data_IF_080165443740
#
_entry.id   IF_080165443740
#
_cell.length_a   1.000
_cell.length_b   1.000
_cell.length_c   1.000
_cell.angle_alpha   90.00
_cell.angle_beta   90.00
_cell.angle_gamma   90.00
#
_symmetry.space_group_name_H-M   'P 1'
#
loop_
_entity.id
_entity.type
_entity.pdbx_description
1 polymer ?
#
# COMPACT_ATOMS: atom_id res chain seq x y z
N UNK A 1 31.02 18.09 6.06
CA UNK A 1 30.94 16.47 5.94
C UNK A 1 30.11 15.83 6.66
N UNK A 2 28.63 15.45 6.14
CA UNK A 2 27.89 15.37 7.21
C UNK A 2 28.04 13.26 6.94
N UNK A 3 28.23 12.95 8.30
CA UNK A 3 28.48 11.67 8.42
C UNK A 3 26.48 11.48 8.41
N UNK A 4 26.90 10.26 7.17
CA UNK A 4 25.50 9.60 7.13
C UNK A 4 25.24 9.29 8.86
N UNK A 5 24.37 9.01 9.35
CA UNK A 5 23.57 8.66 10.49
C UNK A 5 22.71 7.45 9.78
N UNK A 6 23.50 6.34 9.85
CA UNK A 6 22.65 4.91 9.82
C UNK A 6 20.90 5.06 10.00
N UNK A 7 20.25 4.72 9.51
CA UNK A 7 19.01 4.88 9.87
C UNK A 7 18.07 3.99 11.03
N UNK A 8 17.80 4.53 12.35
CA UNK A 8 17.61 3.67 13.60
C UNK A 8 17.04 2.10 12.99
N UNK A 9 17.30 0.97 13.91
CA UNK A 9 17.28 0.03 13.76
C UNK A 9 16.05 -0.49 13.58
N UNK A 10 15.03 -0.14 14.63
CA UNK A 10 13.33 -0.70 14.48
C UNK A 10 13.23 0.38 13.99
N UNK A 11 11.68 0.18 13.23
CA UNK A 11 10.78 0.22 12.90
C UNK A 11 10.10 1.64 13.32
N UNK A 12 9.67 1.56 14.67
CA UNK A 12 9.57 2.70 15.67
C UNK A 12 10.18 3.89 15.80
N UNK A 13 11.45 3.53 15.88
CA UNK A 13 12.15 4.66 15.98
C UNK A 13 13.01 5.53 14.94
N UNK A 14 12.95 4.59 13.41
CA UNK A 14 12.61 4.92 11.97
C UNK A 14 11.44 6.25 11.94
N UNK A 15 10.52 5.65 12.66
CA UNK A 15 8.87 6.59 12.12
C UNK A 15 9.28 7.92 13.05
N UNK A 16 9.64 7.69 14.42
CA UNK A 16 9.90 8.61 15.42
C UNK A 16 11.37 10.19 14.64
N UNK A 17 11.95 9.16 13.61
CA UNK A 17 13.43 9.42 13.26
C UNK A 17 12.58 10.60 12.18
N UNK A 18 11.81 10.14 11.13
CA UNK A 18 11.23 10.36 10.03
C UNK A 18 10.69 12.13 10.71
N UNK A 19 9.88 12.12 11.83
CA UNK A 19 8.72 12.65 12.20
C UNK A 19 9.81 13.46 13.32
N UNK A 20 11.09 13.63 13.40
CA UNK A 20 11.96 14.87 14.16
C UNK A 20 12.20 15.52 12.79
N UNK A 21 12.60 14.80 11.57
CA UNK A 21 13.57 15.73 10.44
C UNK A 21 12.22 16.33 9.42
N UNK A 22 10.97 16.33 10.04
CA UNK A 22 10.13 17.08 9.12
C UNK A 22 9.70 16.14 8.43
N UNK A 23 9.54 14.56 8.34
CA UNK A 23 8.98 13.76 7.39
C UNK A 23 9.75 13.41 6.33
N UNK A 24 9.34 11.54 5.67
CA UNK A 24 10.00 11.43 4.96
C UNK A 24 10.55 12.15 3.80
N UNK A 25 9.85 13.08 3.23
CA UNK A 25 9.96 13.89 2.04
C UNK A 25 11.15 15.16 2.32
N UNK A 26 11.17 15.46 3.76
CA UNK A 26 12.28 16.57 4.20
C UNK A 26 13.90 15.58 4.14
N UNK A 27 13.51 14.41 4.70
CA UNK A 27 15.03 13.48 5.12
C UNK A 27 15.41 13.19 3.78
N UNK A 28 14.43 12.50 2.76
CA UNK A 28 15.37 12.45 1.03
C UNK A 28 15.82 13.74 0.83
N UNK A 29 15.62 14.70 1.05
CA UNK A 29 15.37 16.22 -0.01
C UNK A 29 17.05 16.71 0.70
N UNK A 30 17.11 15.97 1.92
CA UNK A 30 17.84 17.15 2.90
C UNK A 30 19.32 15.74 2.68
N UNK A 31 19.17 14.71 2.05
CA UNK A 31 20.18 13.91 1.59
C UNK A 31 20.87 12.63 2.92
N UNK A 32 19.87 12.71 4.11
CA UNK A 32 20.16 12.22 5.43
C UNK A 32 20.09 11.18 5.23
N UNK A 33 19.50 10.51 3.99
CA UNK A 33 19.83 8.83 4.03
C UNK A 33 20.93 8.48 3.52
N UNK A 34 21.63 7.07 4.18
CA UNK A 34 22.64 6.39 3.17
C UNK A 34 22.38 5.74 1.95
N UNK A 35 23.13 6.16 0.99
CA UNK A 35 22.96 5.37 -0.23
C UNK A 35 22.21 4.11 -0.40
N UNK A 36 22.18 3.31 0.38
CA UNK A 36 21.69 2.14 0.49
C UNK A 36 20.66 1.40 2.15
N UNK A 37 19.79 1.19 2.04
CA UNK A 37 18.96 0.79 3.05
C UNK A 37 18.37 -0.23 3.23
N UNK A 38 18.15 -0.97 4.32
CA UNK A 38 17.03 -2.26 4.11
C UNK A 38 16.43 -1.92 5.21
N UNK A 39 15.36 -2.07 4.71
CA UNK A 39 13.48 -2.52 5.38
C UNK A 39 12.81 -3.38 4.58
N UNK A 40 11.87 -3.40 5.62
CA UNK A 40 10.77 -4.58 5.46
C UNK A 40 9.72 -4.22 4.31
N UNK A 41 9.09 -4.75 3.42
CA UNK A 41 8.89 -4.33 2.07
C UNK A 41 7.60 -3.69 2.26
N UNK A 42 6.76 -3.94 3.40
CA UNK A 42 5.67 -3.15 4.04
C UNK A 42 6.09 -1.87 4.29
N UNK A 43 6.96 -1.41 5.22
CA UNK A 43 7.29 0.00 5.36
C UNK A 43 8.15 0.26 4.45
N UNK A 44 8.35 -0.24 3.46
CA UNK A 44 9.08 0.81 2.16
C UNK A 44 8.03 1.00 1.48
N UNK A 45 6.70 -0.13 1.18
CA UNK A 45 5.49 0.40 0.37
C UNK A 45 5.28 1.63 1.00
N UNK A 46 4.82 1.79 2.54
CA UNK A 46 4.19 2.78 2.74
C UNK A 46 5.35 4.27 3.19
N UNK A 47 6.02 4.32 2.87
CA UNK A 47 7.14 5.07 2.90
C UNK A 47 7.13 5.77 1.34
N UNK A 48 6.97 4.69 0.46
CA UNK A 48 6.89 5.61 -1.32
C UNK A 48 5.43 5.90 -1.42
N UNK A 49 4.52 5.82 -0.06
CA UNK A 49 3.29 6.18 -0.74
C UNK A 49 2.73 7.48 0.05
N UNK A 50 4.12 7.55 0.99
CA UNK A 50 3.89 8.78 2.02
C UNK A 50 4.65 9.69 0.72
N UNK A 51 5.91 9.17 0.06
CA UNK A 51 6.72 10.45 -0.74
C UNK A 51 5.51 10.65 -2.05
N UNK A 52 4.09 9.90 -2.28
CA UNK A 52 3.39 10.29 -3.41
C UNK A 52 2.56 11.08 -3.05
N UNK A 53 2.28 11.44 -1.51
CA UNK A 53 1.58 12.40 -1.08
C UNK A 53 0.23 11.46 -0.46
N UNK A 54 0.27 10.18 0.11
CA UNK A 54 -0.46 9.20 0.30
C UNK A 54 -0.43 9.34 1.72
N UNK A 55 -1.06 9.81 3.14
CA UNK A 55 -1.36 9.97 4.32
C UNK A 55 -2.41 9.78 4.87
N UNK A 56 -3.11 9.31 4.25
CA UNK A 56 -4.89 8.42 4.94
C UNK A 56 -4.91 6.94 3.67
N UNK A 57 -4.92 5.94 5.10
CA UNK A 57 -5.11 4.50 5.01
C UNK A 57 -6.76 4.47 5.40
N UNK A 58 -7.34 4.30 4.73
CA UNK A 58 -9.15 3.62 4.91
C UNK A 58 -9.34 2.05 4.83
N UNK A 59 -9.41 1.66 5.89
CA UNK A 59 -8.85 -0.23 6.22
C UNK A 59 -10.05 -0.63 6.93
N UNK A 60 -10.19 -2.01 6.49
CA UNK A 60 -10.52 -3.03 7.46
C UNK A 60 -9.35 -4.20 7.13
N UNK A 61 -9.06 -4.39 8.53
CA UNK A 61 -7.57 -5.53 8.28
C UNK A 61 -8.22 -6.69 8.73
N UNK A 62 -7.38 -7.37 8.57
CA UNK A 62 -8.05 -8.91 8.67
C UNK A 62 -6.65 -9.71 8.04
N UNK A 63 -6.99 -10.71 7.95
CA UNK A 63 -5.83 -11.60 7.09
C UNK A 63 -5.20 -11.32 6.08
N UNK A 64 -3.79 -11.70 5.79
CA UNK A 64 -3.60 -11.25 4.56
C UNK A 64 -3.18 -9.34 4.48
N UNK A 65 -3.70 -9.17 5.69
CA UNK A 65 -3.28 -7.49 5.50
C UNK A 65 -2.46 -7.22 6.83
N UNK A 66 -2.62 -7.94 8.12
CA UNK A 66 -1.69 -7.51 9.30
C UNK A 66 -0.46 -7.09 9.49
N UNK A 67 0.50 -7.28 8.91
CA UNK A 67 2.05 -6.97 8.62
C UNK A 67 1.50 -5.41 7.72
N UNK A 68 1.45 -5.10 6.85
CA UNK A 68 0.96 -4.04 6.39
C UNK A 68 0.17 -3.13 7.66
N UNK A 69 -0.67 -3.80 8.15
CA UNK A 69 -1.05 -2.67 9.40
C UNK A 69 -0.67 -2.77 10.45
N UNK A 70 0.13 -3.54 10.51
CA UNK A 70 1.09 -3.00 11.80
C UNK A 70 2.00 -2.08 11.40
N UNK A 71 2.34 -1.89 10.19
CA UNK A 71 3.62 -1.14 9.41
C UNK A 71 2.62 0.08 9.81
N UNK A 72 1.42 0.51 9.50
CA UNK A 72 0.70 1.30 9.56
C UNK A 72 0.73 2.08 11.22
N UNK A 73 -0.08 1.52 11.91
CA UNK A 73 -0.29 1.63 13.21
C UNK A 73 1.71 2.21 13.65
N UNK A 74 2.59 2.19 13.78
CA UNK A 74 3.27 2.38 13.83
C UNK A 74 3.71 3.84 13.31
N UNK A 75 4.07 4.28 12.11
CA UNK A 75 3.95 5.16 11.24
C UNK A 75 2.60 6.12 12.00
N UNK A 76 1.18 5.82 12.22
CA UNK A 76 0.38 6.36 12.34
C UNK A 76 0.67 6.99 14.05
N UNK A 77 0.99 6.14 14.72
CA UNK A 77 1.78 6.66 16.35
C UNK A 77 2.69 7.56 16.49
N UNK A 78 3.48 8.10 15.27
CA UNK A 78 4.64 8.78 14.99
C UNK A 78 4.24 9.94 14.33
N UNK A 79 2.84 10.11 13.98
CA UNK A 79 1.67 11.24 13.56
C UNK A 79 2.43 11.58 11.90
N UNK A 80 2.83 10.00 11.05
CA UNK A 80 3.38 10.38 9.72
C UNK A 80 2.07 10.13 9.01
N UNK A 81 1.04 9.14 9.24
CA UNK A 81 0.32 9.01 8.74
C UNK A 81 -1.22 8.80 9.75
N UNK A 82 -2.50 8.60 9.02
CA UNK A 82 -3.60 8.60 9.79
C UNK A 82 -4.65 7.31 8.73
N UNK A 83 -4.75 6.34 9.90
CA UNK A 83 -5.36 5.35 9.69
C UNK A 83 -7.18 5.64 9.88
N UNK A 84 -7.80 4.94 9.15
CA UNK A 84 -9.98 5.32 9.31
C UNK A 84 -10.18 4.26 9.15
N UNK A 85 -10.81 3.68 10.17
CA UNK A 85 -11.32 2.25 10.58
C UNK A 85 -13.07 2.35 9.93
N UNK A 86 -13.58 1.31 9.10
CA UNK A 86 -14.49 1.60 8.78
C UNK A 86 -15.41 -0.19 9.36
N UNK A 87 -16.77 -0.05 8.89
CA UNK A 87 -17.33 -1.17 9.21
C UNK A 87 -17.58 -1.93 7.99
N UNK A 88 -17.59 -1.55 6.89
CA UNK A 88 -17.83 -2.27 5.46
C UNK A 88 -17.44 -1.42 4.36
N UNK A 89 -16.15 -2.42 3.50
CA UNK A 89 -15.83 -2.60 2.75
C UNK A 89 -15.97 -1.07 1.51
N UNK A 90 -17.72 -1.53 0.97
CA UNK A 90 -17.81 -0.89 -0.13
C UNK A 90 -18.19 0.54 0.21
N UNK A 91 -18.46 1.11 1.44
CA UNK A 91 -18.77 2.20 1.93
C UNK A 91 -17.22 2.69 1.82
N UNK A 92 -16.46 2.04 2.49
CA UNK A 92 -14.45 3.09 2.48
C UNK A 92 -14.20 2.85 1.62
N UNK A 93 -14.71 2.07 0.39
CA UNK A 93 -14.13 3.02 -0.89
C UNK A 93 -15.10 3.91 -2.09
N UNK A 94 -16.44 4.11 -1.14
CA UNK A 94 -16.84 5.11 -1.84
C UNK A 94 -16.08 6.39 -1.39
N UNK A 95 -16.13 5.99 0.00
CA UNK A 95 -15.32 7.15 1.47
C UNK A 95 -14.09 7.78 0.61
N UNK A 96 -13.32 6.70 0.13
CA UNK A 96 -12.07 6.74 -0.44
C UNK A 96 -12.07 7.84 -1.47
N UNK A 97 -13.39 7.52 -2.57
CA UNK A 97 -13.34 8.10 -3.98
C UNK A 97 -13.84 9.15 -3.69
N UNK A 98 -14.57 9.54 -2.83
CA UNK A 98 -14.98 10.94 -2.16
C UNK A 98 -13.96 11.86 -2.13
N UNK A 99 -13.14 11.40 -0.73
CA UNK A 99 -11.71 12.21 -0.78
C UNK A 99 -11.30 12.77 -1.73
N UNK A 100 -10.87 11.68 -2.62
CA UNK A 100 -10.39 11.92 -3.86
C UNK A 100 -11.00 13.08 -5.01
N UNK A 101 -12.26 12.59 -5.08
CA UNK A 101 -12.96 13.75 -6.23
C UNK A 101 -13.41 14.96 -5.42
N UNK A 102 -13.76 15.09 -4.32
CA UNK A 102 -14.39 15.81 -3.56
C UNK A 102 -13.25 17.22 -3.54
N UNK A 103 -12.21 16.63 -2.27
CA UNK A 103 -11.61 17.13 -1.86
C UNK A 103 -10.05 17.25 -2.52
N UNK A 104 -9.64 16.28 -3.39
CA UNK A 104 -8.04 16.35 -4.12
C UNK A 104 -7.31 16.09 -3.18
N UNK A 105 -7.75 14.67 -2.59
CA UNK A 105 -7.31 14.37 -1.36
C UNK A 105 -6.63 13.09 -1.61
N UNK A 106 -5.31 12.67 -1.99
CA UNK A 106 -4.97 11.42 -2.32
C UNK A 106 -4.93 10.44 -1.18
N UNK A 107 -5.75 8.71 -1.54
CA UNK A 107 -5.48 8.34 0.04
C UNK A 107 -5.56 6.60 -0.74
N UNK A 108 -5.58 5.56 0.36
CA UNK A 108 -5.14 4.42 -0.34
C UNK A 108 -6.56 3.36 0.99
N UNK A 109 -7.01 2.50 -0.03
CA UNK A 109 -8.12 1.48 0.75
C UNK A 109 -7.07 0.39 0.73
N UNK A 110 -7.27 0.26 2.06
CA UNK A 110 -6.56 -1.42 2.60
C UNK A 110 -7.87 -2.29 3.14
N UNK A 111 -7.34 -3.42 2.72
CA UNK A 111 -8.45 -4.96 2.76
C UNK A 111 -7.98 -5.77 3.37
N UNK A 112 -8.83 -6.92 3.65
CA UNK A 112 -8.27 -8.11 4.11
C UNK A 112 -8.67 -9.09 2.59
N UNK A 113 -8.00 -9.92 2.09
CA UNK A 113 -8.35 -10.81 1.35
C UNK A 113 -9.74 -11.28 0.68
N UNK A 114 -9.79 -12.35 0.05
CA UNK A 114 -11.20 -12.23 -0.41
C UNK A 114 -12.30 -11.48 -0.35
N UNK A 115 -13.39 -12.35 0.69
CA UNK A 115 -14.88 -11.29 0.57
C UNK A 115 -14.50 -9.71 0.71
N UNK A 116 -13.24 -9.48 1.80
CA UNK A 116 -13.40 -7.78 2.02
C UNK A 116 -12.55 -6.86 0.72
N UNK A 117 -11.36 -8.11 -0.08
CA UNK A 117 -11.08 -7.30 -1.61
C UNK A 117 -11.90 -7.31 -2.61
N UNK A 118 -13.02 -8.07 -2.90
CA UNK A 118 -13.91 -8.11 -3.55
C UNK A 118 -15.50 -7.07 -3.52
N UNK A 119 -15.62 -6.95 -2.02
CA UNK A 119 -16.66 -5.95 -1.47
C UNK A 119 -16.08 -4.19 -1.79
N UNK A 120 -14.56 -3.99 -1.61
CA UNK A 120 -13.83 -2.60 -2.00
C UNK A 120 -14.34 -2.70 -3.37
N UNK A 121 -13.43 -3.70 -4.06
CA UNK A 121 -13.87 -3.49 -5.58
C UNK A 121 -15.04 -3.16 -6.37
N UNK A 122 -16.15 -3.90 -5.63
CA UNK A 122 -17.54 -3.44 -6.25
C UNK A 122 -17.64 -1.77 -6.46
N UNK A 123 -17.45 -1.30 -5.34
CA UNK A 123 -17.41 0.45 -4.82
C UNK A 123 -16.31 1.02 -6.00
N UNK A 124 -15.69 -0.03 -6.01
CA UNK A 124 -14.15 0.85 -7.22
C UNK A 124 -15.01 1.40 -8.24
N UNK A 125 -15.48 0.25 -8.93
CA UNK A 125 -16.54 0.84 -10.17
C UNK A 125 -16.66 2.33 -10.46
N UNK A 126 -17.35 3.34 -9.48
CA UNK A 126 -17.35 4.58 -9.49
C UNK A 126 -16.25 5.37 -10.10
N UNK A 127 -15.01 5.24 -9.27
CA UNK A 127 -13.34 5.55 -9.05
C UNK A 127 -13.18 5.50 -10.88
N UNK A 128 -13.40 4.16 -11.39
CA UNK A 128 -12.91 3.76 -12.61
C UNK A 128 -13.47 4.21 -13.40
N UNK A 129 -15.28 4.50 -13.79
CA UNK A 129 -15.87 4.69 -14.49
C UNK A 129 -15.72 6.68 -14.42
N UNK A 130 -15.26 7.18 -13.53
CA UNK A 130 -15.09 8.63 -13.29
C UNK A 130 -13.18 8.96 -13.69
N UNK A 131 -12.69 8.46 -13.55
CA UNK A 131 -11.74 8.64 -13.88
C UNK A 131 -11.02 9.23 -12.60
N UNK A 132 -11.16 8.51 -11.53
CA UNK A 132 -11.34 8.76 -9.94
C UNK A 132 -9.86 8.36 -9.70
N UNK A 133 -8.50 8.62 -9.32
CA UNK A 133 -7.28 7.68 -8.75
C UNK A 133 -7.48 7.30 -7.32
N UNK A 134 -7.78 6.08 -7.26
CA UNK A 134 -7.46 5.30 -5.61
C UNK A 134 -6.42 4.20 -5.74
N UNK A 135 -5.48 4.24 -4.50
CA UNK A 135 -5.16 3.12 -4.32
C UNK A 135 -6.07 2.02 -3.49
N UNK A 136 -6.13 0.98 -4.06
CA UNK A 136 -6.61 -0.27 -3.23
C UNK A 136 -5.42 -1.52 -3.21
N UNK A 137 -4.96 -1.61 -2.22
CA UNK A 137 -4.50 -2.47 -1.36
C UNK A 137 -4.69 -3.65 -0.54
N UNK A 138 -4.61 -4.78 -1.45
CA UNK A 138 -5.36 -5.87 -1.03
C UNK A 138 -4.20 -7.04 -0.34
N UNK A 139 -4.67 -7.53 0.66
CA UNK A 139 -4.22 -8.83 1.03
C UNK A 139 -4.29 -9.79 -0.15
N UNK A 140 -3.29 -10.82 0.10
CA UNK A 140 -3.47 -11.67 -1.27
C UNK A 140 -3.12 -13.27 -0.67
N UNK A 141 -3.72 -14.25 -0.66
CA UNK A 141 -2.89 -15.52 -0.49
C UNK A 141 -1.18 -16.12 -0.80
N UNK A 142 -0.79 -16.87 0.29
CA UNK A 142 0.39 -17.01 -0.46
C UNK A 142 1.06 -17.50 -1.83
N UNK A 143 1.86 -17.35 -2.39
CA UNK A 143 2.35 -17.45 -3.59
C UNK A 143 2.50 -18.91 -3.67
N UNK A 144 2.99 -19.88 -2.57
CA UNK A 144 3.47 -21.04 -2.33
C UNK A 144 2.54 -21.76 -2.70
N UNK A 145 2.03 -22.62 -2.83
CA UNK A 145 0.95 -23.66 -3.42
C UNK A 145 0.92 -24.74 -2.11
N UNK A 146 -0.35 -24.27 -1.56
CA UNK A 146 -0.58 -24.53 0.18
C UNK A 146 -1.32 -25.28 -0.11
N UNK A 147 -2.21 -26.11 -1.05
CA UNK A 147 -3.29 -27.05 -1.44
C UNK A 147 -4.46 -26.74 -0.76
N UNK A 148 -4.96 -27.79 -0.46
CA UNK A 148 -6.65 -27.30 0.38
C UNK A 148 -7.17 -26.57 1.67
N UNK A 149 -5.90 -26.00 2.31
CA UNK A 149 -6.36 -24.99 3.46
C UNK A 149 -6.31 -23.55 3.27
N UNK A 150 -6.29 -23.12 2.15
CA UNK A 150 -6.76 -21.85 1.72
C UNK A 150 -7.37 -21.37 2.15
N UNK A 151 -7.40 -19.96 3.01
CA UNK A 151 -8.65 -19.71 3.87
C UNK A 151 -9.63 -19.12 3.02
N UNK A 152 -9.58 -18.27 1.91
CA UNK A 152 -10.19 -17.08 1.37
C UNK A 152 -10.49 -17.50 -0.45
N UNK A 153 -9.39 -18.29 -0.54
CA UNK A 153 -9.40 -18.13 -2.38
C UNK A 153 -9.66 -19.36 -2.92
N UNK A 154 -10.66 -19.46 -3.73
CA UNK A 154 -11.05 -21.32 -4.55
C UNK A 154 -9.73 -22.06 -4.55
N UNK A 155 -9.78 -23.26 -4.34
CA UNK A 155 -8.45 -24.11 -4.49
C UNK A 155 -7.46 -24.32 -5.86
N UNK A 156 -8.07 -23.55 -6.61
CA UNK A 156 -7.67 -24.16 -7.74
C UNK A 156 -6.93 -23.27 -8.40
N UNK A 157 -6.82 -21.92 -8.13
CA UNK A 157 -7.36 -20.78 -8.85
C UNK A 157 -6.16 -19.65 -7.79
N UNK A 158 -4.87 -19.85 -8.14
CA UNK A 158 -3.95 -19.07 -7.27
C UNK A 158 -3.62 -17.75 -8.23
N UNK A 159 -3.69 -16.45 -7.64
CA UNK A 159 -3.61 -15.34 -8.27
C UNK A 159 -5.16 -14.92 -8.61
N UNK A 160 -5.93 -15.70 -8.29
CA UNK A 160 -7.11 -14.95 -8.93
C UNK A 160 -8.15 -14.09 -8.64
N UNK A 161 -7.24 -12.97 -7.57
CA UNK A 161 -7.73 -11.66 -6.87
C UNK A 161 -7.16 -10.94 -7.96
N UNK A 162 -5.98 -10.97 -8.38
CA UNK A 162 -5.35 -10.37 -9.33
C UNK A 162 -5.77 -10.43 -10.81
N UNK A 163 -6.37 -11.55 -11.18
CA UNK A 163 -7.08 -11.57 -12.63
C UNK A 163 -8.53 -10.69 -12.51
N UNK A 164 -9.06 -10.66 -11.23
CA UNK A 164 -10.77 -10.35 -11.27
C UNK A 164 -10.39 -8.78 -10.91
N UNK A 165 -9.34 -8.59 -10.16
CA UNK A 165 -9.23 -6.64 -9.91
C UNK A 165 -8.63 -5.98 -11.24
N UNK A 166 -7.81 -6.77 -12.19
CA UNK A 166 -7.56 -6.58 -13.47
C UNK A 166 -9.05 -5.69 -14.58
N UNK A 167 -9.75 -6.66 -14.08
CA UNK A 167 -11.39 -6.27 -14.67
C UNK A 167 -11.75 -4.69 -14.89
N UNK A 168 -11.34 -4.47 -13.55
CA UNK A 168 -11.76 -2.74 -13.13
C UNK A 168 -10.95 -2.21 -13.07
N UNK A 169 -9.53 -1.99 -13.48
CA UNK A 169 -8.43 -1.09 -13.60
C UNK A 169 -6.84 -2.04 -13.84
N UNK A 170 -6.50 -0.95 -13.47
CA UNK A 170 -4.63 -1.76 -13.65
C UNK A 170 -4.87 -2.51 -11.96
N UNK A 171 -3.99 -3.53 -12.30
CA UNK A 171 -4.05 -4.58 -10.72
C UNK A 171 -2.01 -4.82 -11.32
N UNK A 172 -1.67 -5.46 -9.86
CA UNK A 172 -0.15 -5.71 -10.01
C UNK A 172 -0.65 -6.74 -8.42
N UNK A 173 0.08 -8.01 -8.51
CA UNK A 173 0.27 -8.46 -7.66
C UNK A 173 1.90 -8.70 -7.45
N UNK A 174 1.99 -8.31 -6.08
CA UNK A 174 3.59 -7.99 -5.77
C UNK A 174 4.01 -9.37 -5.20
N UNK A 175 4.77 -10.75 -6.37
CA UNK A 175 4.73 -12.05 -5.71
C UNK A 175 6.63 -11.73 -5.83
N UNK A 176 7.39 -10.57 -6.26
CA UNK A 176 8.61 -10.63 -5.51
C UNK A 176 8.80 -9.23 -5.03
N UNK A 177 9.43 -9.34 -3.84
CA UNK A 177 9.78 -7.91 -2.65
C UNK A 177 10.07 -7.14 -3.76
N UNK A 178 11.24 -7.40 -4.16
CA UNK A 178 12.15 -6.51 -4.95
C UNK A 178 11.59 -5.60 -6.37
N UNK A 179 10.49 -6.03 -6.95
CA UNK A 179 9.61 -5.06 -7.68
C UNK A 179 8.52 -4.12 -7.07
N UNK A 180 8.93 -3.93 -5.79
CA UNK A 180 7.98 -2.99 -5.22
C UNK A 180 7.97 -1.42 -5.93
N UNK A 181 9.19 -0.78 -6.19
CA UNK A 181 9.30 0.34 -6.88
C UNK A 181 8.73 0.07 -8.40
N UNK A 182 8.51 -1.04 -9.37
CA UNK A 182 8.05 -1.07 -10.37
C UNK A 182 5.64 -0.73 -10.31
N UNK A 183 5.99 -1.70 -8.38
CA UNK A 183 3.92 -1.48 -8.32
C UNK A 183 3.94 -0.34 -7.71
N UNK A 184 4.77 0.42 -6.97
CA UNK A 184 5.02 1.75 -6.92
C UNK A 184 4.86 3.07 -7.64
N UNK A 185 5.38 2.40 -8.81
CA UNK A 185 5.77 3.69 -9.79
C UNK A 185 4.27 3.60 -11.41
N UNK A 186 3.75 1.93 -10.94
CA UNK A 186 2.86 2.14 -11.89
C UNK A 186 1.25 2.47 -11.31
N UNK A 187 1.44 1.84 -9.90
CA UNK A 187 0.25 2.41 -9.18
C UNK A 187 -0.02 4.30 -9.52
N UNK A 188 1.47 4.99 -9.06
CA UNK A 188 1.39 6.61 -9.22
C UNK A 188 1.09 6.72 -10.61
N UNK A 189 1.81 6.17 -11.77
CA UNK A 189 0.88 6.59 -12.91
C UNK A 189 -0.35 6.28 -13.13
N UNK A 190 -0.90 5.04 -12.47
CA UNK A 190 -2.23 5.25 -12.85
C UNK A 190 -3.26 5.93 -12.03
N UNK A 191 -3.16 6.25 -10.86
CA UNK A 191 -3.95 7.02 -9.66
C UNK A 191 -3.65 8.73 -9.91
N UNK A 192 -2.49 9.17 -10.32
CA UNK A 192 -2.03 10.16 -10.56
C UNK A 192 -2.13 10.94 -11.89
N UNK A 193 -2.60 10.05 -13.07
CA UNK A 193 -2.21 10.52 -14.30
C UNK A 193 -3.63 11.31 -14.84
N UNK A 194 -2.68 12.65 -15.48
CA UNK A 194 -4.02 13.61 -15.63
C UNK A 194 -5.16 14.05 -16.46
N UNK A 195 -5.22 12.77 -17.26
CA UNK A 195 -6.65 12.18 -18.28
C UNK A 195 -7.26 11.21 -18.18
N UNK A 196 -6.39 10.17 -17.54
CA UNK A 196 -6.40 8.79 -17.66
C UNK A 196 -6.29 8.35 -15.85
N UNK A 197 -6.26 8.94 -15.07
CA UNK A 197 -6.31 8.33 -13.65
C UNK A 197 -7.94 7.44 -13.43
N UNK A 198 -7.57 6.76 -12.12
CA UNK A 198 -8.36 5.46 -11.98
C UNK A 198 -7.48 4.40 -10.85
N UNK A 199 -8.53 3.50 -10.27
CA UNK A 199 -8.16 3.11 -9.32
C UNK A 199 -6.99 2.18 -9.61
N UNK A 200 -6.13 1.63 -8.83
CA UNK A 200 -4.85 0.66 -8.92
C UNK A 200 -5.19 -0.01 -7.92
N UNK A 201 -4.86 -1.41 -8.00
CA UNK A 201 -5.06 -2.72 -7.32
C UNK A 201 -3.62 -3.15 -7.39
N UNK A 202 -3.14 -3.17 -5.94
CA UNK A 202 -1.82 -4.07 -5.22
C UNK A 202 -2.36 -4.78 -4.41
N UNK A 203 -2.16 -6.00 -5.04
CA UNK A 203 -2.27 -7.59 -4.14
C UNK A 203 -0.85 -8.17 -3.56
N UNK A 204 -1.01 -8.14 -1.98
CA UNK A 204 -0.06 -8.59 -1.74
C UNK A 204 -0.09 -9.98 -0.66
N UNK A 205 0.78 -10.64 -1.60
CA UNK A 205 0.85 -12.22 -1.18
C UNK A 205 1.30 -12.05 0.24
N UNK A 206 0.68 -12.96 1.11
CA UNK A 206 0.78 -13.04 2.91
C UNK A 206 2.31 -12.87 2.88
N UNK A 207 3.00 -14.03 2.08
CA UNK A 207 4.26 -14.73 2.53
C UNK A 207 5.12 -13.66 1.93
N UNK A 208 4.88 -12.73 1.33
CA UNK A 208 6.08 -11.81 0.54
C UNK A 208 6.08 -10.62 1.58
N UNK A 209 4.93 -10.38 2.44
CA UNK A 209 4.85 -9.01 3.23
C UNK A 209 6.16 -9.02 4.38
N UNK A 210 6.70 -9.48 4.93
CA UNK A 210 7.47 -10.16 5.75
C UNK A 210 9.01 -9.70 5.24
N UNK A 211 8.92 -10.16 3.94
CA UNK A 211 10.29 -9.52 3.45
C UNK A 211 11.23 -8.62 3.67
N UNK A 212 12.23 -8.51 3.50
CA UNK A 212 13.34 -7.24 3.69
C UNK A 212 13.93 -7.28 2.57
N UNK A 213 13.93 -5.68 2.27
CA UNK A 213 14.76 -5.66 0.52
C UNK A 213 15.12 -4.02 0.60
N UNK A 214 16.56 -4.15 0.03
CA UNK A 214 17.29 -3.21 -0.18
C UNK A 214 17.10 -2.29 -0.88
N UNK A 215 17.07 -1.01 -0.34
CA UNK A 215 16.91 0.07 -1.50
C UNK A 215 17.98 0.93 -1.78
N UNK A 216 18.37 1.04 -3.17
CA UNK A 216 19.67 2.19 -3.35
C UNK A 216 18.69 3.54 -3.67
N UNK A 217 19.10 4.90 -2.81
CA UNK A 217 18.79 6.25 -2.98
C UNK A 217 18.90 7.26 -3.93
N UNK A 218 19.93 6.36 -4.86
CA UNK A 218 20.35 7.19 -6.18
C UNK A 218 19.67 7.16 -7.33
#
# INVERSE_FOLDING_TARGET
>A
MNSSQGLPETQEKRAKWFKSHGGVNAVVEAGLLSNTVSLGLTEVLVLGLIRQGITKFLMILGHGSTEFGETLRVYESAGLVKGFQFRNEVEMAHAATALRWVYDEPCAVITSIGPGALQAMAASIVSSSNGIGVYHIYGDETTHGEGYNMQQVPKREQGIFGQITATMGSSYTLHTPQAFRDALRRGATRVFHPSKAGPFFLNLPINTQPAKVTLRLD
#
